data_IF_779932191789
#
_entry.id   IF_779932191789
#
_cell.length_a   1.000
_cell.length_b   1.000
_cell.length_c   1.000
_cell.angle_alpha   90.00
_cell.angle_beta   90.00
_cell.angle_gamma   90.00
#
_symmetry.space_group_name_H-M   'P 1'
#
loop_
_entity.id
_entity.type
_entity.pdbx_description
1 polymer ?
#
# COMPACT_ATOMS: atom_id res chain seq x y z
N UNK A 1 13.52 -7.73 14.07
CA UNK A 1 13.91 -6.79 13.91
C UNK A 1 14.34 -6.33 14.67
N UNK A 2 14.52 -6.09 14.84
CA UNK A 2 14.71 -5.83 15.89
C UNK A 2 15.34 -4.42 15.67
N UNK A 3 15.02 -3.64 14.84
CA UNK A 3 15.14 -2.57 15.07
C UNK A 3 14.32 -2.01 15.48
N UNK A 4 13.49 -2.64 15.70
CA UNK A 4 12.17 -2.44 16.12
C UNK A 4 12.26 -0.88 16.74
N UNK A 5 12.02 -0.31 17.84
CA UNK A 5 11.70 0.52 17.87
C UNK A 5 11.94 1.99 17.07
N UNK A 6 13.12 2.02 16.07
CA UNK A 6 13.08 3.28 15.65
C UNK A 6 12.58 2.80 14.07
N UNK A 7 11.67 4.12 14.11
CA UNK A 7 10.56 4.00 12.79
C UNK A 7 9.99 2.76 12.29
N UNK A 8 9.72 1.78 13.05
CA UNK A 8 8.68 1.40 12.56
C UNK A 8 7.59 1.29 13.63
N UNK A 9 6.21 1.22 13.06
CA UNK A 9 4.73 1.36 13.50
C UNK A 9 3.89 0.51 12.71
N UNK A 10 2.79 0.77 13.73
CA UNK A 10 1.31 0.08 12.92
C UNK A 10 0.25 0.92 12.80
N UNK A 11 -0.43 0.69 11.49
CA UNK A 11 -1.59 1.26 11.41
C UNK A 11 -2.73 0.65 11.17
N UNK A 12 -3.76 0.79 11.46
CA UNK A 12 -4.79 -0.07 10.70
C UNK A 12 -5.23 0.51 9.40
N UNK A 13 -6.04 -0.70 8.41
CA UNK A 13 -6.66 0.00 7.72
C UNK A 13 -7.98 -0.83 7.15
N UNK A 14 -8.51 -0.12 5.87
CA UNK A 14 -9.95 -1.01 5.65
C UNK A 14 -9.33 -1.04 4.22
N UNK A 15 -9.43 -2.53 3.50
CA UNK A 15 -9.10 -3.23 2.18
C UNK A 15 -10.87 -3.26 1.69
N UNK A 16 -10.99 -2.74 0.53
CA UNK A 16 -12.20 -2.94 -0.53
C UNK A 16 -11.92 -3.43 -1.51
N UNK A 17 -13.27 -4.13 -2.11
CA UNK A 17 -12.97 -4.38 -3.28
C UNK A 17 -13.41 -3.15 -4.26
N UNK A 18 -13.19 -2.76 -5.33
CA UNK A 18 -12.89 -1.82 -6.16
C UNK A 18 -14.35 -1.75 -7.16
N UNK A 19 -15.01 -2.83 -7.49
CA UNK A 19 -16.07 -2.65 -8.23
C UNK A 19 -17.30 -2.70 -7.03
N UNK A 20 -17.34 -2.97 -5.32
CA UNK A 20 -18.54 -3.33 -4.63
C UNK A 20 -17.84 -3.00 -3.36
N UNK A 21 -17.75 -1.81 -2.84
CA UNK A 21 -17.25 -1.14 -1.87
C UNK A 21 -17.71 -1.78 -0.05
N UNK A 22 -19.27 -1.87 -0.36
CA UNK A 22 -19.97 -3.14 0.93
C UNK A 22 -18.68 -4.05 0.57
N UNK A 23 -18.23 -4.82 -0.06
CA UNK A 23 -16.64 -5.76 0.40
C UNK A 23 -15.97 -5.08 0.78
N UNK A 24 -15.95 -4.85 1.91
CA UNK A 24 -14.64 -4.59 2.63
C UNK A 24 -13.84 -5.01 3.89
N UNK A 25 -13.08 -5.33 4.62
CA UNK A 25 -12.49 -5.94 5.52
C UNK A 25 -11.29 -4.99 6.29
N UNK A 26 -11.51 -5.02 7.81
CA UNK A 26 -10.61 -4.02 8.16
C UNK A 26 -9.58 -4.82 8.71
N UNK A 27 -8.18 -4.38 8.20
CA UNK A 27 -6.91 -5.37 8.71
C UNK A 27 -6.10 -4.26 10.32
N UNK A 28 -6.11 -4.88 11.24
CA UNK A 28 -6.20 -4.49 12.33
C UNK A 28 -4.41 -3.91 12.60
N UNK A 29 -3.68 -4.14 11.97
CA UNK A 29 -2.65 -4.51 11.88
C UNK A 29 -1.31 -4.34 10.21
N UNK A 30 -1.16 -3.11 10.07
CA UNK A 30 0.14 -3.29 8.87
C UNK A 30 0.72 -2.66 9.30
N UNK A 31 2.19 -3.21 9.66
CA UNK A 31 3.26 -2.50 9.62
C UNK A 31 3.63 -1.36 8.12
N UNK A 32 3.55 -0.25 9.02
CA UNK A 32 4.27 0.71 7.96
C UNK A 32 5.65 0.65 7.28
N UNK A 33 5.79 0.30 6.06
CA UNK A 33 7.27 0.12 5.97
C UNK A 33 7.49 0.85 3.98
N UNK A 34 8.42 1.71 4.54
CA UNK A 34 8.41 2.95 3.36
C UNK A 34 9.24 2.04 2.00
N UNK A 35 9.92 1.47 3.10
CA UNK A 35 11.29 0.32 1.91
C UNK A 35 10.39 -0.56 1.33
N UNK A 36 9.35 -0.85 1.60
CA UNK A 36 8.28 -1.31 0.43
C UNK A 36 7.62 -0.72 -0.33
N UNK A 37 7.55 -1.45 -1.57
CA UNK A 37 7.06 -0.64 -2.96
C UNK A 37 5.43 -1.18 -2.63
N UNK A 38 5.00 -2.37 -2.71
CA UNK A 38 3.77 -2.85 -2.42
C UNK A 38 2.97 -3.18 -1.08
N UNK A 39 2.03 -3.05 -1.07
CA UNK A 39 1.23 -3.47 0.11
C UNK A 39 0.63 -5.04 0.52
N UNK A 40 0.73 -5.39 1.58
CA UNK A 40 0.63 -6.77 1.34
C UNK A 40 -0.48 -6.95 2.86
N UNK A 41 -1.75 -8.26 1.86
CA UNK A 41 -2.44 -8.16 2.72
C UNK A 41 -2.92 -9.43 2.51
N UNK A 42 -3.61 -10.36 3.85
CA UNK A 42 -3.74 -11.84 3.84
C UNK A 42 -4.33 -12.42 2.46
N UNK A 43 -4.07 -13.26 1.50
CA UNK A 43 -4.85 -13.67 0.77
C UNK A 43 -6.12 -14.43 0.96
N UNK A 44 -6.11 -14.77 2.00
CA UNK A 44 -7.42 -14.72 2.39
C UNK A 44 -8.72 -13.94 2.60
N UNK A 45 -8.01 -12.75 3.01
CA UNK A 45 -8.79 -11.64 3.37
C UNK A 45 -9.16 -11.13 1.90
N UNK A 46 -8.64 -10.86 0.79
CA UNK A 46 -8.58 -10.69 -0.13
C UNK A 46 -9.96 -11.55 -1.05
N UNK A 47 -9.44 -13.19 -1.12
CA UNK A 47 -10.49 -13.43 -1.47
C UNK A 47 -11.63 -13.67 -1.29
N UNK A 48 -12.24 -13.80 0.02
CA UNK A 48 -13.33 -13.40 0.88
C UNK A 48 -14.04 -11.74 0.49
N UNK A 49 -12.81 -11.19 -0.29
CA UNK A 49 -13.77 -9.95 -0.52
C UNK A 49 -13.60 -10.05 -2.08
N UNK A 50 -13.34 -11.32 -2.53
CA UNK A 50 -13.65 -11.18 -4.30
C UNK A 50 -12.75 -10.46 -4.99
N UNK A 51 -11.50 -10.29 -4.31
CA UNK A 51 -10.39 -9.52 -5.43
C UNK A 51 -9.70 -10.34 -5.89
N UNK A 52 -10.12 -10.46 -7.56
CA UNK A 52 -9.27 -11.55 -8.42
C UNK A 52 -7.47 -11.31 -8.19
N UNK A 53 -6.72 -12.37 -8.61
CA UNK A 53 -5.65 -12.36 -8.89
C UNK A 53 -5.11 -11.98 -10.04
N UNK A 54 -5.03 -10.59 -10.42
CA UNK A 54 -4.73 -9.99 -11.92
C UNK A 54 -3.59 -10.42 -12.33
N UNK A 55 -2.59 -10.47 -11.33
CA UNK A 55 -0.99 -10.80 -11.84
C UNK A 55 -0.55 -12.08 -10.96
N UNK A 56 0.05 -12.88 -11.63
CA UNK A 56 -0.16 -14.45 -10.99
C UNK A 56 1.68 -14.44 -11.01
N UNK A 57 2.17 -15.15 -9.81
CA UNK A 57 3.52 -15.14 -10.05
C UNK A 57 4.15 -14.63 -10.18
N UNK A 58 4.38 -13.06 -9.64
CA UNK A 58 5.07 -12.05 -9.47
C UNK A 58 6.12 -12.38 -9.07
N UNK A 59 7.30 -12.60 -9.05
CA UNK A 59 8.79 -12.40 -8.47
C UNK A 59 8.93 -11.15 -7.51
N UNK A 60 9.58 -11.55 -6.34
CA UNK A 60 9.63 -10.26 -5.14
C UNK A 60 10.85 -10.69 -4.76
N UNK A 61 12.13 -10.33 -4.61
CA UNK A 61 13.29 -9.69 -3.75
C UNK A 61 13.20 -9.61 -2.33
N UNK A 62 13.42 -10.55 -1.38
CA UNK A 62 13.21 -10.76 0.40
C UNK A 62 14.19 -9.41 0.91
N UNK A 63 13.96 -8.95 1.93
CA UNK A 63 15.20 -8.68 2.62
C UNK A 63 16.21 -9.20 2.53
N UNK A 64 16.32 -10.48 2.89
CA UNK A 64 17.01 -11.49 3.02
C UNK A 64 18.15 -12.28 1.49
N UNK A 65 17.57 -11.51 0.43
CA UNK A 65 18.04 -11.78 -0.86
C UNK A 65 17.13 -13.24 -1.29
N UNK A 66 16.15 -13.46 -0.77
CA UNK A 66 15.42 -14.44 -1.70
C UNK A 66 14.08 -14.38 -2.06
N UNK A 67 14.03 -14.97 -3.04
CA UNK A 67 13.37 -14.46 -4.20
C UNK A 67 12.06 -15.55 -4.11
N UNK A 68 11.11 -15.03 -3.94
CA UNK A 68 9.49 -15.63 -3.79
C UNK A 68 9.13 -15.56 -4.84
N UNK A 69 7.59 -15.86 -5.31
CA UNK A 69 6.32 -15.25 -6.43
C UNK A 69 5.67 -15.04 -5.31
N UNK A 70 4.65 -14.34 -5.74
CA UNK A 70 3.00 -14.51 -4.98
C UNK A 70 1.91 -13.50 -5.86
N UNK A 71 1.22 -13.73 -6.02
CA UNK A 71 -0.15 -12.79 -6.78
C UNK A 71 -0.34 -11.68 -6.23
N UNK A 72 -0.75 -10.76 -7.18
CA UNK A 72 -0.86 -9.13 -6.66
C UNK A 72 -2.64 -8.89 -7.81
N UNK A 73 -3.34 -8.27 -6.78
CA UNK A 73 -4.13 -7.75 -7.61
C UNK A 73 -4.43 -6.22 -7.30
N UNK A 74 -5.97 -5.91 -7.46
CA UNK A 74 -6.35 -4.53 -6.78
C UNK A 74 -7.38 -4.21 -6.20
N UNK A 75 -7.28 -3.19 -4.96
CA UNK A 75 -8.10 -2.81 -4.02
C UNK A 75 -8.07 -1.79 -3.77
N UNK A 76 -8.77 -0.95 -2.66
CA UNK A 76 -9.09 0.03 -2.26
C UNK A 76 -8.59 0.00 -0.98
N UNK A 77 -7.58 0.90 -0.73
CA UNK A 77 -6.70 0.95 0.64
C UNK A 77 -7.37 2.18 1.37
N UNK A 78 -7.93 1.81 2.47
CA UNK A 78 -8.12 3.25 3.28
C UNK A 78 -7.61 3.22 4.55
N UNK A 79 -7.41 4.32 4.85
CA UNK A 79 -6.21 4.99 6.08
C UNK A 79 -7.55 6.03 6.69
N UNK A 80 -7.87 5.65 7.56
CA UNK A 80 -8.46 7.10 8.31
C UNK A 80 -9.50 7.59 7.46
N UNK A 81 -9.29 8.86 6.61
CA UNK A 81 -10.51 9.71 5.86
C UNK A 81 -9.72 9.16 4.33
N UNK A 82 -8.35 8.72 4.32
CA UNK A 82 -7.88 9.16 3.07
C UNK A 82 -8.10 7.90 2.24
N UNK A 83 -8.01 7.60 1.03
CA UNK A 83 -8.07 6.46 0.22
C UNK A 83 -7.70 6.47 -0.96
N UNK A 84 -7.30 5.27 -1.75
CA UNK A 84 -6.34 4.99 -2.70
C UNK A 84 -6.47 3.71 -3.53
N UNK A 85 -6.63 3.84 -5.05
CA UNK A 85 -6.83 2.16 -5.48
C UNK A 85 -4.98 1.61 -5.67
N UNK A 86 -4.70 0.58 -5.10
CA UNK A 86 -3.58 0.38 -5.57
C UNK A 86 -3.25 -1.19 -5.43
N UNK A 87 -2.53 -1.91 -6.25
CA UNK A 87 -2.04 -3.39 -6.54
C UNK A 87 -1.80 -3.82 -4.55
N UNK A 88 -2.28 -5.07 -4.62
CA UNK A 88 -2.25 -5.24 -2.90
C UNK A 88 -1.44 -6.87 -3.34
N UNK A 89 -0.62 -6.69 -2.59
CA UNK A 89 -0.08 -8.43 -2.75
C UNK A 89 -0.63 -9.46 -1.97
N UNK A 90 -1.02 -10.73 -2.50
CA UNK A 90 -1.69 -12.13 -1.94
C UNK A 90 -0.55 -12.03 -0.95
N UNK A 91 -0.52 -11.82 0.29
CA UNK A 91 0.18 -12.14 1.47
C UNK A 91 -0.15 -13.93 1.92
N UNK A 92 0.73 -15.12 1.62
CA UNK A 92 0.23 -16.07 2.40
C UNK A 92 0.52 -16.07 3.76
N UNK A 93 0.67 -17.23 4.59
CA UNK A 93 1.07 -17.50 5.89
C UNK A 93 2.40 -17.10 5.75
N UNK A 94 3.13 -16.55 6.92
CA UNK A 94 4.66 -16.26 7.32
C UNK A 94 5.01 -15.14 6.80
N UNK A 95 4.25 -14.77 5.84
CA UNK A 95 4.46 -12.83 4.71
C UNK A 95 4.26 -11.75 6.11
N UNK A 96 4.97 -10.75 6.15
CA UNK A 96 4.47 -9.65 6.56
C UNK A 96 3.18 -9.31 6.04
N UNK A 97 2.92 -8.31 7.24
CA UNK A 97 1.42 -7.78 6.34
C UNK A 97 2.14 -6.14 6.61
N UNK A 98 2.02 -5.36 5.45
CA UNK A 98 2.77 -4.42 5.09
C UNK A 98 1.91 -3.35 4.28
N UNK A 99 1.79 -2.03 4.62
CA UNK A 99 1.37 -0.62 4.07
C UNK A 99 2.47 -0.55 3.29
N UNK A 100 3.08 -0.61 2.33
CA UNK A 100 4.16 -0.04 1.08
C UNK A 100 4.09 1.21 0.82
N UNK A 101 5.05 1.99 0.09
CA UNK A 101 5.52 3.19 -0.54
C UNK A 101 4.06 3.74 -1.32
N UNK A 102 3.76 2.68 -2.28
CA UNK A 102 2.99 2.96 -2.93
C UNK A 102 1.46 3.32 -2.78
N UNK A 103 1.03 3.13 -1.58
CA UNK A 103 -0.07 3.05 -0.97
C UNK A 103 -0.10 4.44 -0.43
N UNK A 104 1.21 4.64 0.43
CA UNK A 104 1.05 5.92 1.11
C UNK A 104 1.19 7.10 0.54
N UNK A 105 1.74 7.13 -0.96
CA UNK A 105 2.17 7.92 -2.06
C UNK A 105 0.19 8.52 -2.32
N UNK A 106 -0.16 7.20 -2.83
CA UNK A 106 -1.75 7.09 -2.97
C UNK A 106 -2.53 7.63 -2.02
N UNK A 107 -2.59 7.80 -1.09
CA UNK A 107 -3.15 8.11 0.10
C UNK A 107 -2.74 9.49 0.20
N UNK A 108 -2.00 10.26 -0.23
CA UNK A 108 -0.97 11.14 -0.06
C UNK A 108 -1.10 11.72 1.90
N UNK A 109 -0.63 10.67 2.14
CA UNK A 109 0.11 10.60 3.99
C UNK A 109 1.87 10.24 3.67
N UNK A 110 2.13 10.82 4.91
CA UNK A 110 4.20 10.60 4.54
C UNK A 110 3.90 10.22 6.66
N UNK A 111 5.23 9.62 6.66
CA UNK A 111 5.55 9.21 8.06
C UNK A 111 6.30 10.20 8.96
N UNK A 112 5.29 10.65 10.14
CA UNK A 112 6.23 10.99 11.19
C UNK A 112 6.75 10.43 11.98
N UNK A 113 7.96 10.19 11.70
CA UNK A 113 8.87 9.28 12.37
C UNK A 113 8.96 9.51 14.17
N UNK A 114 8.73 10.73 14.36
CA UNK A 114 9.11 11.25 16.20
C UNK A 114 7.90 10.79 16.30
N UNK A 115 6.88 11.04 16.09
CA UNK A 115 5.46 10.31 16.82
C UNK A 115 4.74 9.40 16.38
N UNK A 116 5.78 8.68 15.02
CA UNK A 116 4.99 7.33 15.09
C UNK A 116 3.60 7.13 14.74
N UNK A 117 3.20 7.92 13.72
CA UNK A 117 1.71 8.01 13.09
C UNK A 117 2.22 8.88 11.99
N UNK A 118 1.09 8.51 10.95
CA UNK A 118 0.27 8.79 9.37
C UNK A 118 -0.27 10.26 9.34
N UNK A 119 0.54 11.41 8.88
CA UNK A 119 0.14 12.58 8.38
C UNK A 119 0.27 13.02 7.08
N UNK A 120 -0.64 13.97 6.82
CA UNK A 120 -1.03 14.22 5.87
C UNK A 120 0.13 14.92 5.14
N UNK A 121 0.86 14.86 4.11
CA UNK A 121 1.61 14.86 3.13
C UNK A 121 1.38 16.46 2.84
N UNK A 122 0.51 17.14 2.75
CA UNK A 122 -0.11 18.47 2.38
C UNK A 122 -0.49 18.76 1.21
N UNK A 123 -0.34 19.55 -0.29
CA UNK A 123 -0.62 20.03 -1.05
C UNK A 123 0.25 18.90 -2.39
N UNK A 124 -0.49 18.76 -3.13
CA UNK A 124 0.38 18.16 -4.24
C UNK A 124 0.52 19.13 -5.44
N UNK A 125 1.54 18.80 -6.60
CA UNK A 125 1.85 19.73 -7.09
C UNK A 125 1.29 19.23 -8.63
N UNK A 126 0.51 19.87 -8.98
CA UNK A 126 -0.30 19.79 -10.51
C UNK A 126 0.06 19.36 -11.69
N UNK A 127 1.25 20.71 -11.93
CA UNK A 127 1.70 20.48 -13.06
C UNK A 127 3.31 21.65 -12.81
N UNK A 128 4.26 21.90 -13.50
CA UNK A 128 5.23 22.57 -13.50
C UNK A 128 5.40 23.87 -14.00
N UNK A 129 5.57 24.59 -14.15
CA UNK A 129 5.42 26.01 -14.48
C UNK A 129 5.90 25.84 -16.40
N UNK A 130 6.97 25.00 -16.36
CA UNK A 130 7.41 25.44 -17.70
C UNK A 130 6.96 24.25 -18.53
N UNK A 131 6.22 23.48 -17.92
CA UNK A 131 5.22 22.31 -18.82
C UNK A 131 4.06 23.11 -19.46
N UNK A 132 3.56 24.59 -18.32
CA UNK A 132 2.31 25.09 -18.99
C UNK A 132 2.93 25.45 -20.48
N UNK A 133 4.21 26.01 -20.60
CA UNK A 133 4.58 26.31 -22.07
C UNK A 133 5.15 25.29 -22.98
N UNK A 134 5.03 23.90 -22.77
CA UNK A 134 5.29 22.93 -23.45
C UNK A 134 4.00 22.29 -23.80
N UNK A 135 2.84 22.76 -23.33
CA UNK A 135 1.81 21.68 -23.26
C UNK A 135 1.20 21.89 -24.79
N UNK A 136 1.68 22.64 -25.23
CA UNK A 136 1.30 23.06 -26.94
C UNK A 136 2.20 22.28 -28.09
N UNK A 137 3.18 21.78 -27.34
CA UNK A 137 4.23 20.57 -28.08
C UNK A 137 3.10 19.69 -28.95
N UNK A 138 2.70 18.71 -28.30
CA UNK A 138 1.73 17.79 -28.52
C UNK A 138 1.78 18.24 -29.59
#
# INVERSE_FOLDING_TARGET
MAKSGMGTFHTGARIENVVDRDKGASIPRLLVDTGSEYTWVPATTLEKLGIAREKKDLAFIMANGQQITRSVGFAIVRVAKAFTVDEVVFAEKGDLLLLGARSLEGLNLTVDSRKKKLVAAGPLPAASMIQCADATAI
#
